data_IF_791519425156
#
_entry.id   IF_791519425156
#
_cell.length_a   1.000
_cell.length_b   1.000
_cell.length_c   1.000
_cell.angle_alpha   90.00
_cell.angle_beta   90.00
_cell.angle_gamma   90.00
#
_symmetry.space_group_name_H-M   'P 1'
#
loop_
_entity.id
_entity.type
_entity.pdbx_description
1 polymer ?
#
# COMPACT_ATOMS: atom_id res chain seq x y z
N UNK A 1 19.14 -8.43 12.12
CA UNK A 1 18.80 -10.16 12.89
C UNK A 1 20.08 -10.42 11.81
N UNK A 2 20.25 -10.58 10.55
CA UNK A 2 21.80 -11.62 10.62
C UNK A 2 23.22 -10.83 10.81
N UNK A 3 22.89 -9.56 10.55
CA UNK A 3 24.23 -8.73 11.54
C UNK A 3 24.24 -9.23 12.51
N UNK A 4 23.37 -9.62 13.94
CA UNK A 4 23.63 -10.20 14.65
C UNK A 4 23.62 -11.48 15.29
N UNK A 5 23.62 -12.30 14.10
CA UNK A 5 24.15 -13.48 14.16
C UNK A 5 23.00 -14.62 13.79
N UNK A 6 21.63 -14.31 13.56
CA UNK A 6 20.51 -14.85 13.29
C UNK A 6 20.47 -15.79 12.22
N UNK A 7 20.22 -16.59 12.13
CA UNK A 7 19.88 -17.89 10.89
C UNK A 7 19.30 -17.20 10.25
N UNK A 8 19.44 -17.26 8.36
CA UNK A 8 18.17 -17.05 7.42
C UNK A 8 17.06 -17.70 7.91
N UNK A 9 16.54 -18.89 8.65
CA UNK A 9 15.46 -19.78 9.16
C UNK A 9 15.02 -18.70 10.28
N UNK A 10 16.06 -18.56 11.26
CA UNK A 10 14.99 -17.59 12.00
C UNK A 10 14.41 -16.18 11.96
N UNK A 11 15.43 -15.51 10.52
CA UNK A 11 14.69 -14.67 10.18
C UNK A 11 13.21 -15.08 8.94
N UNK A 12 13.47 -15.79 8.43
CA UNK A 12 12.08 -16.41 8.00
C UNK A 12 11.02 -16.62 8.66
N UNK A 13 11.12 -16.76 10.04
CA UNK A 13 9.50 -17.18 11.02
C UNK A 13 9.49 -15.70 11.48
N UNK A 14 10.23 -14.43 10.89
CA UNK A 14 9.49 -13.37 11.67
C UNK A 14 9.09 -12.75 10.17
N UNK A 15 10.45 -12.87 9.56
CA UNK A 15 9.90 -11.93 8.30
C UNK A 15 9.77 -12.86 7.35
N UNK A 16 8.49 -13.29 6.63
CA UNK A 16 8.07 -14.38 5.81
C UNK A 16 8.42 -14.21 4.22
N UNK A 17 8.73 -15.01 3.65
CA UNK A 17 8.94 -14.95 2.15
C UNK A 17 8.16 -13.77 1.10
N UNK A 18 8.34 -12.49 1.04
CA UNK A 18 7.42 -11.32 0.25
C UNK A 18 7.58 -11.04 -0.62
N UNK A 19 6.68 -10.56 -1.97
CA UNK A 19 7.63 -9.80 -3.18
C UNK A 19 6.53 -8.58 -3.28
N UNK A 20 7.17 -7.50 -3.51
CA UNK A 20 6.57 -6.51 -3.47
C UNK A 20 6.62 -5.98 -4.62
N UNK A 21 5.30 -5.71 -5.25
CA UNK A 21 5.41 -5.50 -6.77
C UNK A 21 4.83 -3.99 -6.89
N UNK A 22 5.04 -2.92 -7.38
CA UNK A 22 4.87 -2.01 -7.78
C UNK A 22 4.99 -1.50 -9.89
N UNK A 23 3.54 -0.42 -9.97
CA UNK A 23 3.56 -0.23 -10.74
C UNK A 23 2.72 1.18 -11.19
N UNK A 24 2.68 1.89 -11.88
CA UNK A 24 2.82 3.13 -11.99
C UNK A 24 3.23 4.49 -13.11
N UNK A 25 3.23 5.66 -13.10
CA UNK A 25 3.79 6.57 -13.51
C UNK A 25 3.28 7.89 -12.93
N UNK A 26 4.33 8.71 -12.84
CA UNK A 26 4.32 10.06 -12.63
C UNK A 26 4.05 10.88 -13.42
N UNK A 27 3.34 12.04 -13.02
CA UNK A 27 3.51 12.66 -13.91
C UNK A 27 4.64 13.79 -14.72
N UNK A 28 4.74 14.01 -15.67
CA UNK A 28 6.09 14.94 -16.63
C UNK A 28 6.78 15.71 -15.26
N UNK A 29 6.06 16.71 -14.92
CA UNK A 29 6.13 18.05 -13.82
C UNK A 29 6.63 17.52 -12.70
N UNK A 30 6.15 16.28 -11.95
CA UNK A 30 6.04 16.06 -10.46
C UNK A 30 7.06 15.26 -9.61
N UNK A 31 7.77 16.53 -9.74
CA UNK A 31 9.25 15.99 -8.72
C UNK A 31 9.49 14.90 -8.25
N UNK A 32 8.58 15.04 -6.83
CA UNK A 32 8.58 14.20 -5.71
C UNK A 32 7.93 12.55 -6.46
N UNK A 33 7.10 13.11 -7.09
CA UNK A 33 6.72 11.22 -7.58
C UNK A 33 7.60 10.74 -8.24
N UNK A 34 8.64 11.07 -8.80
CA UNK A 34 8.92 10.70 -9.74
C UNK A 34 10.43 10.61 -9.03
N UNK A 35 11.15 11.39 -8.19
CA UNK A 35 11.53 10.92 -6.85
C UNK A 35 11.40 9.28 -5.99
N UNK A 36 10.23 9.61 -6.23
CA UNK A 36 9.31 7.94 -5.18
C UNK A 36 9.70 6.75 -6.35
N UNK A 37 9.65 7.32 -7.14
CA UNK A 37 10.30 5.69 -8.86
C UNK A 37 11.43 5.92 -8.74
N UNK A 38 12.40 6.45 -8.40
CA UNK A 38 13.62 6.29 -8.40
C UNK A 38 13.92 6.02 -6.71
N UNK A 39 13.43 5.98 -6.14
CA UNK A 39 13.79 5.33 -4.75
C UNK A 39 13.67 3.85 -4.21
N UNK A 40 12.13 3.56 -4.98
CA UNK A 40 11.84 2.51 -4.84
C UNK A 40 12.45 1.42 -6.19
N UNK A 41 13.21 1.91 -7.48
CA UNK A 41 14.27 1.23 -8.30
C UNK A 41 16.05 0.79 -7.81
N UNK A 42 15.78 1.99 -6.68
CA UNK A 42 17.27 1.77 -5.86
C UNK A 42 17.20 0.92 -4.65
N UNK A 43 16.19 0.47 -3.98
CA UNK A 43 15.46 -0.15 -3.04
C UNK A 43 15.46 -1.83 -3.70
N UNK A 44 15.07 -2.06 -4.77
CA UNK A 44 15.15 -2.42 -5.49
C UNK A 44 16.16 -3.68 -5.79
N UNK A 45 16.96 -2.82 -6.66
CA UNK A 45 18.39 -3.00 -6.71
C UNK A 45 19.56 -3.51 -5.57
N UNK A 46 19.45 -2.77 -4.42
CA UNK A 46 19.93 -3.23 -3.12
C UNK A 46 19.23 -4.71 -2.80
N UNK A 47 18.02 -4.65 -2.43
CA UNK A 47 17.69 -5.66 -1.70
C UNK A 47 17.40 -7.16 -3.28
N UNK A 48 17.12 -6.47 -3.82
CA UNK A 48 17.27 -7.88 -4.92
C UNK A 48 18.15 -8.61 -5.05
N UNK A 49 19.59 -7.96 -5.08
CA UNK A 49 21.20 -8.49 -5.02
C UNK A 49 21.52 -8.79 -3.99
N UNK A 50 21.04 -8.69 -2.66
CA UNK A 50 21.99 -8.95 -1.90
C UNK A 50 21.49 -10.37 -1.37
N UNK A 51 22.30 -11.24 -1.64
CA UNK A 51 22.81 -12.57 -1.29
C UNK A 51 22.44 -13.01 -0.01
N UNK A 52 22.71 -11.95 1.23
CA UNK A 52 22.29 -12.56 2.67
C UNK A 52 20.95 -12.90 2.96
N UNK A 53 20.06 -12.13 1.95
CA UNK A 53 19.05 -12.24 2.34
C UNK A 53 17.83 -13.70 1.78
N UNK A 54 18.44 -14.79 1.08
CA UNK A 54 18.19 -15.74 0.53
C UNK A 54 16.66 -15.57 0.04
N UNK A 55 16.41 -14.75 -0.51
CA UNK A 55 15.12 -14.23 -1.49
C UNK A 55 14.31 -14.73 0.14
N UNK A 56 14.18 -14.10 0.43
CA UNK A 56 13.00 -13.22 1.64
C UNK A 56 12.31 -12.37 1.15
N UNK A 57 13.14 -11.26 0.63
CA UNK A 57 12.35 -10.48 -0.33
C UNK A 57 12.75 -10.00 -1.35
N UNK A 58 11.66 -9.64 -2.34
CA UNK A 58 12.02 -8.77 -4.00
C UNK A 58 11.20 -7.50 -4.07
N UNK A 59 11.64 -6.53 -4.61
CA UNK A 59 10.86 -5.59 -5.08
C UNK A 59 11.17 -5.42 -6.51
N UNK A 60 9.82 -5.60 -7.28
CA UNK A 60 9.67 -5.53 -8.54
C UNK A 60 8.99 -4.38 -9.16
N UNK A 61 9.49 -3.04 -9.74
CA UNK A 61 8.80 -2.08 -10.49
C UNK A 61 8.33 -2.53 -11.87
N UNK A 62 7.09 -2.73 -12.25
CA UNK A 62 6.68 -3.19 -13.85
C UNK A 62 6.58 -1.61 -14.50
N UNK A 63 7.01 -1.68 -15.37
CA UNK A 63 7.79 -0.10 -16.42
C UNK A 63 6.25 0.13 -17.37
N UNK A 64 5.76 1.24 -17.52
CA UNK A 64 4.42 1.54 -18.38
C UNK A 64 3.72 0.56 -17.89
N UNK A 65 2.83 0.87 -16.33
CA UNK A 65 1.73 0.10 -16.25
C UNK A 65 0.46 1.22 -16.83
N UNK A 66 0.21 0.39 -17.36
CA UNK A 66 -1.18 0.06 -18.17
C UNK A 66 -2.23 -1.11 -17.97
N UNK A 67 -3.28 -1.10 -18.83
CA UNK A 67 -4.36 -2.04 -18.29
C UNK A 67 -4.26 -3.23 -18.93
N UNK A 68 -3.60 -3.54 -19.88
CA UNK A 68 -2.76 -4.84 -20.38
C UNK A 68 -1.65 -5.88 -19.12
N UNK A 69 -1.01 -4.55 -18.96
CA UNK A 69 -0.43 -5.32 -17.31
C UNK A 69 -1.03 -5.42 -16.43
N UNK A 70 -2.08 -4.58 -15.80
CA UNK A 70 -3.44 -4.47 -14.55
C UNK A 70 -4.00 -6.34 -14.94
N UNK A 71 -4.40 -6.52 -16.76
CA UNK A 71 -4.50 -7.69 -16.80
C UNK A 71 -4.39 -9.29 -15.96
N UNK A 72 -2.94 -8.83 -16.28
CA UNK A 72 -1.70 -9.96 -15.59
C UNK A 72 -1.61 -9.69 -13.91
N UNK A 73 -1.51 -8.99 -13.57
CA UNK A 73 -1.08 -8.39 -12.21
C UNK A 73 -2.34 -8.30 -11.16
N UNK A 74 -3.29 -7.93 -11.58
CA UNK A 74 -4.74 -8.21 -10.53
C UNK A 74 -4.68 -9.70 -10.21
N UNK A 75 -5.09 -10.51 -11.15
CA UNK A 75 -5.42 -12.02 -10.62
C UNK A 75 -3.70 -12.91 -9.95
N UNK A 76 -2.62 -12.20 -9.85
CA UNK A 76 -1.93 -13.08 -9.18
C UNK A 76 -1.33 -12.31 -8.32
N UNK A 77 -2.60 -11.23 -7.59
CA UNK A 77 -2.19 -10.50 -6.20
C UNK A 77 -2.99 -11.91 -4.86
N UNK A 78 -1.89 -11.81 -3.82
CA UNK A 78 -2.35 -12.12 -2.57
C UNK A 78 -3.06 -11.16 -2.03
N UNK A 79 -2.33 -9.74 -1.49
CA UNK A 79 -2.75 -8.75 -0.92
C UNK A 79 -2.46 -7.18 -1.91
N UNK A 80 -3.40 -6.76 -1.99
CA UNK A 80 -3.36 -5.26 -2.83
C UNK A 80 -3.18 -3.98 -1.78
N UNK A 81 -2.30 -3.38 -1.76
CA UNK A 81 -1.95 -1.86 -1.33
C UNK A 81 -3.09 -0.85 -1.38
N UNK A 82 -3.79 -0.17 -0.65
CA UNK A 82 -4.58 1.37 -1.16
C UNK A 82 -4.54 1.70 -0.15
N UNK A 83 -3.29 2.18 0.42
CA UNK A 83 -2.51 2.92 1.75
C UNK A 83 -2.77 4.67 1.64
N UNK A 84 -3.57 5.03 0.63
CA UNK A 84 -3.48 6.48 0.71
C UNK A 84 -4.18 7.40 2.26
N UNK A 85 -3.84 8.66 2.37
CA UNK A 85 -4.22 9.04 3.59
C UNK A 85 -5.71 9.67 3.62
N UNK A 86 -6.06 9.38 4.84
CA UNK A 86 -7.46 8.84 4.72
C UNK A 86 -8.17 10.43 4.37
N UNK A 87 -9.72 10.21 3.33
CA UNK A 87 -9.86 11.23 3.07
C UNK A 87 -9.84 12.05 1.85
N UNK A 88 -8.60 11.01 1.59
CA UNK A 88 -7.97 11.70 -0.05
C UNK A 88 -8.37 11.03 -1.28
N UNK A 89 -9.04 9.81 -1.53
CA UNK A 89 -9.26 8.88 -2.26
C UNK A 89 -10.92 8.93 -2.24
N UNK A 90 -11.89 9.56 -3.23
CA UNK A 90 -12.69 9.65 -3.64
C UNK A 90 -13.77 8.22 -3.46
N UNK A 91 -12.78 6.98 -3.83
CA UNK A 91 -13.51 5.63 -4.36
C UNK A 91 -12.31 4.95 -5.03
N UNK A 92 -11.83 5.21 -5.80
CA UNK A 92 -10.81 4.21 -6.31
C UNK A 92 -11.45 2.58 -6.95
N UNK A 93 -11.31 2.63 -8.09
CA UNK A 93 -11.81 0.44 -8.76
C UNK A 93 -10.86 -0.27 -8.92
N UNK A 94 -9.59 0.11 -8.72
CA UNK A 94 -8.51 -1.04 -8.62
C UNK A 94 -8.82 -2.03 -7.21
N UNK A 95 -9.30 -1.22 -5.99
CA UNK A 95 -9.65 -2.24 -4.78
C UNK A 95 -10.17 -2.87 -5.31
N UNK A 96 -11.66 -3.03 -5.84
CA UNK A 96 -13.13 -3.74 -6.53
C UNK A 96 -12.21 -4.60 -7.54
N UNK A 97 -10.90 -4.34 -8.66
CA UNK A 97 -10.34 -5.58 -8.95
C UNK A 97 -10.00 -6.39 -8.65
N UNK A 98 -9.45 -5.98 -7.51
CA UNK A 98 -8.50 -6.78 -6.70
C UNK A 98 -9.29 -8.16 -5.94
N UNK A 99 -10.39 -7.44 -5.00
CA UNK A 99 -11.26 -8.09 -4.39
C UNK A 99 -12.01 -9.02 -5.13
N UNK A 100 -12.60 -8.63 -6.31
CA UNK A 100 -13.19 -9.33 -7.39
C UNK A 100 -11.95 -11.09 -7.78
N UNK A 101 -10.59 -10.61 -7.71
CA UNK A 101 -10.17 -11.44 -8.10
C UNK A 101 -9.36 -12.03 -6.49
N UNK A 102 -9.83 -12.10 -5.98
CA UNK A 102 -9.82 -12.80 -4.50
C UNK A 102 -8.35 -11.93 -3.75
N UNK A 103 -7.91 -11.44 -4.34
CA UNK A 103 -6.48 -10.36 -3.57
C UNK A 103 -7.35 -9.88 -2.31
N UNK A 104 -6.98 -9.95 -1.10
CA UNK A 104 -7.15 -8.97 0.04
C UNK A 104 -6.80 -7.66 0.27
N UNK A 105 -7.48 -6.72 0.70
CA UNK A 105 -6.94 -5.42 1.08
C UNK A 105 -6.27 -5.37 2.52
N UNK A 106 -5.17 -4.31 2.27
CA UNK A 106 -4.54 -4.06 3.32
C UNK A 106 -4.68 -2.25 3.00
N UNK A 107 -5.35 -1.60 3.69
CA UNK A 107 -5.83 -0.37 3.31
C UNK A 107 -6.44 0.64 4.27
N UNK A 108 -6.33 2.13 4.35
CA UNK A 108 -6.49 3.08 5.34
C UNK A 108 -8.57 2.87 5.06
N UNK A 109 -9.12 3.51 6.39
CA UNK A 109 -10.89 3.58 6.40
C UNK A 109 -11.28 5.15 5.17
N UNK A 110 -10.94 4.64 3.90
CA UNK A 110 -11.01 6.09 2.73
C UNK A 110 -11.55 5.36 1.87
N UNK A 111 -12.56 6.13 0.88
CA UNK A 111 -12.84 5.97 -0.63
C UNK A 111 -13.36 4.59 -0.68
N UNK A 112 -13.52 3.65 -1.37
CA UNK A 112 -13.88 2.38 -1.83
C UNK A 112 -14.20 1.66 -0.90
N UNK A 113 -12.68 1.68 -0.30
CA UNK A 113 -12.41 0.50 1.19
C UNK A 113 -13.73 0.41 2.17
N UNK A 114 -13.83 2.06 2.05
CA UNK A 114 -15.12 1.71 3.33
C UNK A 114 -16.37 0.60 3.04
N UNK A 115 -16.97 0.84 1.12
CA UNK A 115 -17.92 0.18 0.65
C UNK A 115 -17.60 -1.46 0.82
N UNK A 116 -16.25 -1.40 0.20
CA UNK A 116 -15.46 -2.82 0.03
C UNK A 116 -15.96 -3.48 1.35
N UNK A 117 -15.68 -2.90 2.86
CA UNK A 117 -15.64 -3.30 3.63
C UNK A 117 -17.29 -3.18 4.35
N UNK A 118 -17.72 -2.84 3.84
CA UNK A 118 -19.44 -3.16 4.44
C UNK A 118 -20.16 -4.02 3.13
N UNK A 119 -19.45 -4.25 2.33
CA UNK A 119 -20.05 -5.56 1.51
C UNK A 119 -19.48 -7.18 2.00
N UNK A 120 -18.22 -7.11 1.97
CA UNK A 120 -17.55 -7.99 1.86
C UNK A 120 -17.04 -8.28 3.72
N UNK A 121 -17.79 -7.64 4.58
CA UNK A 121 -17.42 -7.26 5.64
C UNK A 121 -15.86 -7.59 6.52
N UNK A 122 -15.64 -6.80 7.75
CA UNK A 122 -14.47 -6.20 8.55
C UNK A 122 -13.71 -7.31 8.63
N UNK A 123 -14.11 -8.64 9.08
CA UNK A 123 -12.83 -9.73 9.04
C UNK A 123 -12.44 -9.82 7.52
N UNK A 124 -12.87 -9.42 7.18
CA UNK A 124 -11.81 -9.70 5.46
C UNK A 124 -11.58 -8.96 4.93
N UNK A 125 -10.92 -7.69 5.45
CA UNK A 125 -9.70 -6.64 5.22
C UNK A 125 -9.27 -6.30 6.36
N UNK A 126 -7.93 -5.59 5.81
CA UNK A 126 -7.18 -5.40 7.18
C UNK A 126 -7.18 -4.19 7.09
N UNK A 127 -7.36 -3.61 7.87
CA UNK A 127 -7.40 -1.61 8.02
C UNK A 127 -6.72 -1.52 8.96
N UNK A 128 -6.32 0.03 8.52
CA UNK A 128 -4.76 0.66 9.86
C UNK A 128 -4.87 1.70 9.22
N UNK A 129 -4.55 2.41 10.00
CA UNK A 129 -4.17 4.01 10.42
C UNK A 129 -5.25 5.20 10.90
N UNK A 130 -5.23 6.09 10.25
CA UNK A 130 -5.72 7.51 11.17
C UNK A 130 -7.30 7.55 10.35
N UNK A 131 -8.70 7.87 10.93
CA UNK A 131 -9.90 7.92 10.40
C UNK A 131 -9.95 9.67 9.55
N UNK A 132 -10.11 9.53 8.70
CA UNK A 132 -10.40 11.07 8.21
C UNK A 132 -11.35 11.92 8.94
N UNK A 133 -11.77 11.75 9.80
CA UNK A 133 -12.14 13.14 10.89
C UNK A 133 -11.08 13.50 12.07
N UNK A 134 -9.83 12.98 12.23
CA UNK A 134 -8.76 13.17 12.62
C UNK A 134 -7.57 13.70 12.09
N UNK A 135 -7.67 13.47 10.87
CA UNK A 135 -6.60 14.41 9.73
C UNK A 135 -5.90 15.70 10.19
N UNK A 136 -7.08 16.17 9.82
CA UNK A 136 -6.66 17.34 10.42
C UNK A 136 -6.27 18.29 11.07
N UNK A 137 -6.63 17.48 12.56
CA UNK A 137 -6.29 18.03 13.56
C UNK A 137 -4.45 17.49 13.62
N UNK A 138 -4.32 16.31 13.07
CA UNK A 138 -2.95 15.45 13.07
C UNK A 138 -2.28 16.16 12.07
N UNK A 139 -2.45 17.15 11.09
CA UNK A 139 -1.74 18.18 10.46
C UNK A 139 -1.50 19.06 11.13
N UNK A 140 -2.44 20.01 11.87
CA UNK A 140 -2.08 20.64 12.75
C UNK A 140 -1.17 20.59 13.53
N UNK A 141 -0.89 19.69 14.25
CA UNK A 141 -0.33 19.51 15.84
C UNK A 141 0.87 18.83 14.79
N UNK A 142 1.52 18.19 13.73
CA UNK A 142 2.73 18.34 12.88
C UNK A 142 2.92 19.62 12.69
N UNK A 143 2.31 20.59 12.20
CA UNK A 143 2.85 22.12 12.23
C UNK A 143 3.42 23.01 13.14
N UNK A 144 2.61 22.73 14.20
CA UNK A 144 2.78 23.48 15.00
C UNK A 144 2.80 23.23 16.73
N UNK A 145 2.90 21.31 16.71
CA UNK A 145 3.57 20.83 17.82
C UNK A 145 4.06 19.81 17.84
N UNK A 146 5.79 19.77 16.81
CA UNK A 146 6.36 18.87 16.16
C UNK A 146 6.71 17.62 17.21
N UNK A 147 6.48 17.01 16.80
CA UNK A 147 7.00 15.21 17.80
C UNK A 147 7.91 14.47 16.92
N UNK A 148 8.34 13.90 18.07
CA UNK A 148 9.57 13.11 17.30
C UNK A 148 9.07 11.90 16.75
N UNK A 149 9.47 11.33 15.72
CA UNK A 149 9.76 10.56 14.85
C UNK A 149 9.41 9.55 15.12
N UNK A 150 8.33 8.54 15.29
CA UNK A 150 8.89 6.88 15.60
C UNK A 150 10.30 6.07 15.18
N UNK A 151 10.93 5.26 16.37
CA UNK A 151 12.12 5.13 16.11
C UNK A 151 12.37 4.26 14.73
N UNK A 152 11.93 3.58 14.73
CA UNK A 152 11.58 2.34 13.42
C UNK A 152 11.27 3.40 11.80
N UNK A 153 10.17 4.48 12.05
CA UNK A 153 11.00 5.67 10.67
C UNK A 153 11.59 6.28 10.43
N UNK A 154 12.49 7.02 12.21
CA UNK A 154 13.49 7.58 11.86
C UNK A 154 14.50 6.80 11.41
N UNK A 155 14.82 5.26 11.91
CA UNK A 155 15.93 4.38 11.30
C UNK A 155 15.98 3.86 9.73
N UNK A 156 14.84 3.98 9.19
CA UNK A 156 14.61 3.88 7.83
C UNK A 156 15.12 5.62 6.57
N UNK A 157 14.46 6.41 7.49
CA UNK A 157 14.63 7.69 6.84
C UNK A 157 16.29 8.21 7.28
N UNK A 158 16.65 8.07 7.82
CA UNK A 158 18.48 7.37 8.12
C UNK A 158 19.33 7.56 7.09
N UNK A 159 18.73 5.91 6.99
CA UNK A 159 19.38 5.12 6.45
C UNK A 159 19.31 5.66 5.16
N UNK A 160 17.88 5.94 4.58
CA UNK A 160 17.54 6.77 3.02
C UNK A 160 18.97 7.91 3.02
N UNK A 161 18.76 8.43 4.31
CA UNK A 161 20.00 9.86 4.00
C UNK A 161 21.50 9.79 4.16
N UNK A 162 21.44 8.31 4.72
CA UNK A 162 23.12 7.86 4.55
C UNK A 162 23.84 7.78 2.72
N UNK A 163 22.66 7.92 1.90
CA UNK A 163 23.40 7.74 0.68
C UNK A 163 23.61 6.68 0.36
N UNK A 164 23.20 5.04 1.34
CA UNK A 164 23.24 3.93 0.37
C UNK A 164 22.42 3.82 -0.69
N UNK A 165 21.28 4.19 -0.94
CA UNK A 165 20.47 3.80 -1.87
C UNK A 165 21.41 4.65 -3.68
N UNK A 166 22.15 5.59 -3.13
CA UNK A 166 22.45 6.39 -4.04
C UNK A 166 24.04 7.22 -4.36
N UNK A 167 24.85 5.97 -3.93
CA UNK A 167 26.50 6.06 -4.21
C UNK A 167 26.88 7.45 -4.72
N UNK A 168 26.66 7.47 -6.22
CA UNK A 168 26.81 8.45 -6.90
C UNK A 168 26.24 10.58 -6.24
N UNK A 169 24.91 9.84 -5.54
CA UNK A 169 24.72 11.12 -5.15
C UNK A 169 23.64 11.17 -4.13
N UNK A 170 24.76 10.93 -2.83
CA UNK A 170 24.03 11.29 -1.40
C UNK A 170 23.04 11.80 -1.01
N UNK A 171 22.76 13.02 -1.17
CA UNK A 171 21.90 13.50 -0.89
C UNK A 171 20.46 13.32 -2.14
N UNK A 172 20.27 12.53 -2.99
CA UNK A 172 19.34 12.67 -4.06
C UNK A 172 18.10 12.59 -3.44
N UNK A 173 17.91 11.80 -2.39
CA UNK A 173 16.57 11.58 -1.58
C UNK A 173 15.92 12.28 -0.24
N UNK A 174 17.04 13.31 0.02
CA UNK A 174 16.94 14.20 0.74
C UNK A 174 15.64 14.91 0.89
N UNK A 175 14.96 15.57 -0.22
CA UNK A 175 13.88 16.65 -0.64
C UNK A 175 12.37 14.99 -0.53
N UNK A 176 12.52 14.03 -0.23
CA UNK A 176 11.56 13.55 0.23
C UNK A 176 11.51 13.01 1.95
N UNK A 177 12.66 12.80 2.32
CA UNK A 177 12.74 12.87 3.48
C UNK A 177 12.40 14.33 4.55
N UNK A 178 13.14 15.19 3.89
CA UNK A 178 12.85 16.78 4.28
C UNK A 178 11.22 17.02 4.75
N UNK A 179 10.56 16.02 3.68
CA UNK A 179 8.71 16.39 3.72
C UNK A 179 8.48 15.97 4.38
N UNK A 180 8.88 14.85 5.50
CA UNK A 180 8.17 14.50 6.07
C UNK A 180 8.78 14.63 7.72
N UNK A 181 10.65 14.90 7.46
CA UNK A 181 10.83 15.77 9.09
C UNK A 181 10.45 16.86 9.06
N UNK A 182 10.57 17.90 8.08
CA UNK A 182 10.77 18.97 8.41
C UNK A 182 9.81 20.42 7.87
N UNK A 183 8.97 19.52 6.94
CA UNK A 183 7.63 19.85 5.97
C UNK A 183 6.37 19.88 7.01
N UNK A 184 6.52 19.26 7.91
CA UNK A 184 5.09 18.91 8.20
C UNK A 184 4.20 17.67 8.01
N UNK A 185 4.88 16.92 7.29
CA UNK A 185 4.23 15.58 7.09
C UNK A 185 3.29 15.45 6.75
N UNK A 186 2.68 16.20 5.73
CA UNK A 186 0.96 16.52 4.84
C UNK A 186 0.05 15.11 5.09
N UNK A 187 0.74 14.23 4.68
CA UNK A 187 0.30 12.92 4.01
C UNK A 187 -0.10 11.63 5.09
N UNK A 188 0.90 12.44 6.41
CA UNK A 188 0.56 11.60 7.92
C UNK A 188 1.45 10.31 7.49
N UNK A 189 2.90 10.39 7.02
CA UNK A 189 3.55 8.58 6.54
C UNK A 189 3.97 8.64 8.14
N UNK A 190 4.23 9.52 9.39
CA UNK A 190 5.23 9.11 10.33
C UNK A 190 3.52 8.66 11.42
N UNK A 191 2.60 9.22 11.40
CA UNK A 191 1.36 9.14 12.28
C UNK A 191 0.93 7.33 11.53
N UNK A 192 0.91 7.22 10.57
CA UNK A 192 0.41 6.10 9.86
C UNK A 192 1.23 4.94 10.21
N UNK A 193 2.90 4.83 10.03
CA UNK A 193 4.03 3.90 10.17
C UNK A 193 3.75 2.91 10.87
N UNK A 194 3.31 3.00 12.01
CA UNK A 194 3.95 1.50 13.36
C UNK A 194 1.98 1.04 12.93
N UNK A 195 1.18 1.51 12.61
CA UNK A 195 -0.35 0.98 12.42
C UNK A 195 -0.08 0.07 11.31
N UNK A 196 0.63 0.48 9.76
CA UNK A 196 0.90 0.59 8.45
C UNK A 196 1.78 -0.89 9.06
N UNK A 197 2.26 -1.08 9.93
CA UNK A 197 3.93 -2.01 9.89
C UNK A 197 2.99 -3.46 10.67
N UNK A 198 2.69 -2.96 11.80
CA UNK A 198 1.71 -3.94 12.79
C UNK A 198 0.68 -4.75 12.25
N UNK A 199 -0.80 -3.93 11.07
CA UNK A 199 -0.80 -4.27 10.27
C UNK A 199 -0.42 -5.50 9.15
N UNK A 200 1.24 -5.03 8.21
CA UNK A 200 1.82 -6.34 7.76
C UNK A 200 1.82 -7.48 8.44
N UNK A 201 2.42 -7.59 9.81
CA UNK A 201 2.76 -8.29 10.49
C UNK A 201 1.45 -9.47 10.89
N UNK A 202 0.30 -8.61 10.99
CA UNK A 202 -0.81 -9.63 10.91
C UNK A 202 -1.26 -10.57 9.64
N UNK A 203 -0.84 -9.45 8.23
CA UNK A 203 -1.19 -10.14 7.25
C UNK A 203 0.35 -11.56 6.92
N UNK A 204 1.44 -11.55 7.33
CA UNK A 204 2.27 -12.31 7.00
C UNK A 204 1.79 -13.28 7.77
N UNK A 205 1.39 -12.77 9.32
CA UNK A 205 0.98 -14.29 10.23
C UNK A 205 -0.41 -14.98 9.69
N UNK A 206 -1.20 -14.64 8.72
CA UNK A 206 -2.25 -15.10 8.63
C UNK A 206 -2.10 -15.89 7.31
N UNK A 207 -1.09 -15.15 6.09
CA UNK A 207 -1.15 -15.58 5.09
C UNK A 207 -0.40 -16.77 5.00
N UNK A 208 1.02 -16.90 6.14
CA UNK A 208 2.17 -17.67 5.82
C UNK A 208 1.58 -18.89 6.95
N UNK A 209 0.87 -19.02 8.35
CA UNK A 209 0.60 -19.92 9.39
C UNK A 209 -0.71 -20.20 9.15
N UNK A 210 -1.61 -19.02 8.80
CA UNK A 210 -3.19 -19.52 8.75
C UNK A 210 -4.04 -19.80 7.54
N UNK A 211 -2.63 -20.55 6.40
CA UNK A 211 -3.58 -20.33 4.54
C UNK A 211 -5.57 -20.72 4.57
N UNK A 212 -5.86 -21.68 5.48
CA UNK A 212 -7.23 -22.00 4.98
C UNK A 212 -7.89 -21.11 5.78
N UNK A 213 -8.06 -19.95 6.84
CA UNK A 213 -8.88 -18.62 6.84
C UNK A 213 -7.98 -17.64 5.79
N UNK A 214 -7.34 -17.66 5.30
CA UNK A 214 -6.74 -16.61 4.09
C UNK A 214 -7.64 -16.81 3.17
N UNK A 215 -7.87 -18.50 2.92
CA UNK A 215 -8.84 -18.62 1.44
C UNK A 215 -9.88 -18.52 1.71
N UNK A 216 -10.62 -18.58 2.89
CA UNK A 216 -12.21 -18.06 3.19
C UNK A 216 -12.13 -17.16 3.11
N UNK A 217 -11.04 -15.95 3.66
CA UNK A 217 -11.80 -14.43 3.19
C UNK A 217 -11.56 -14.00 1.83
N UNK A 218 -10.46 -14.39 1.06
CA UNK A 218 -10.36 -14.36 -0.68
C UNK A 218 -11.95 -15.08 -0.93
N UNK A 219 -12.39 -16.15 -0.66
CA UNK A 219 -13.38 -16.50 -1.18
C UNK A 219 -14.50 -16.06 -0.71
N UNK A 220 -15.06 -15.28 0.53
CA UNK A 220 -16.22 -14.34 0.88
C UNK A 220 -15.78 -13.29 -0.20
N UNK A 221 -14.84 -12.48 0.00
CA UNK A 221 -14.47 -11.22 -1.01
C UNK A 221 -14.90 -11.16 -2.12
N UNK A 222 -14.60 -12.62 -2.84
CA UNK A 222 -15.33 -12.67 -4.16
C UNK A 222 -16.17 -12.95 -4.19
N UNK A 223 -17.38 -13.18 -3.40
CA UNK A 223 -18.41 -13.25 -3.33
C UNK A 223 -19.37 -12.71 -3.10
N UNK A 224 -19.12 -11.78 -2.44
CA UNK A 224 -19.56 -10.60 -1.83
C UNK A 224 -19.25 -9.26 -3.42
N UNK A 225 -18.34 -8.98 -3.53
CA UNK A 225 -17.64 -8.32 -4.87
C UNK A 225 -18.86 -7.61 -5.68
N UNK A 226 -20.52 -8.20 -5.99
CA UNK A 226 -21.32 -7.62 -7.09
C UNK A 226 -21.93 -6.72 -7.25
N UNK A 227 -21.49 -5.97 -5.56
CA UNK A 227 -22.17 -4.66 -5.58
C UNK A 227 -21.55 -3.32 -6.55
N UNK A 228 -19.96 -3.58 -6.67
CA UNK A 228 -18.98 -3.02 -7.80
C UNK A 228 -19.22 -3.25 -9.20
N UNK A 229 -20.17 -3.89 -9.42
CA UNK A 229 -20.30 -4.56 -10.78
C UNK A 229 -20.52 -2.87 -11.39
N UNK A 230 -19.95 -2.92 -12.72
CA UNK A 230 -20.47 -1.25 -13.44
C UNK A 230 -21.98 -1.74 -14.03
N UNK A 231 -22.40 -2.69 -14.11
CA UNK A 231 -23.55 -2.40 -14.49
C UNK A 231 -24.98 -1.89 -13.38
N UNK A 232 -24.49 -2.25 -12.29
CA UNK A 232 -25.00 -1.68 -11.35
C UNK A 232 -24.86 -0.02 -11.43
N UNK A 233 -23.83 0.43 -11.43
CA UNK A 233 -23.77 2.30 -11.97
C UNK A 233 -24.50 2.55 -12.65
N UNK A 234 -24.40 1.71 -14.03
CA UNK A 234 -25.17 2.06 -15.50
C UNK A 234 -26.76 2.34 -14.69
N UNK A 235 -27.05 1.23 -14.47
CA UNK A 235 -28.37 0.79 -14.02
C UNK A 235 -28.81 2.23 -12.97
N UNK A 236 -27.86 2.68 -12.08
CA UNK A 236 -28.53 3.72 -11.28
C UNK A 236 -28.44 5.26 -11.82
N UNK A 237 -27.34 5.73 -12.59
CA UNK A 237 -27.15 6.27 -13.30
C UNK A 237 -28.55 6.74 -14.45
N UNK A 238 -28.80 5.81 -15.17
CA UNK A 238 -30.15 5.76 -15.62
C UNK A 238 -31.63 6.12 -15.38
N UNK A 239 -31.54 5.52 -14.26
CA UNK A 239 -32.92 5.40 -13.80
C UNK A 239 -32.92 7.14 -12.67
N UNK A 240 -31.46 7.79 -12.32
CA UNK A 240 -32.00 9.01 -11.48
C UNK A 240 -31.06 9.83 -11.38
N UNK A 241 -30.37 10.00 -13.31
CA UNK A 241 -29.87 10.80 -13.69
C UNK A 241 -30.13 11.39 -15.38
N UNK A 242 -29.78 9.98 -15.75
CA UNK A 242 -30.44 10.27 -17.18
C UNK A 242 -31.77 10.07 -17.91
N UNK A 243 -32.66 9.38 -16.97
CA UNK A 243 -33.82 8.63 -17.54
C UNK A 243 -34.11 8.22 -18.50
N UNK A 244 -33.09 7.22 -18.94
CA UNK A 244 -33.23 6.73 -20.37
C UNK A 244 -33.83 5.48 -19.82
N UNK A 245 -34.42 4.50 -20.96
CA UNK A 245 -34.48 2.80 -20.68
C UNK A 245 -34.30 1.71 -21.48
N UNK A 246 -33.65 0.69 -21.46
CA UNK A 246 -33.45 0.05 -22.19
C UNK A 246 -34.62 -0.54 -23.85
N UNK A 247 -33.65 0.24 -24.43
CA UNK A 247 -34.41 -0.47 -25.82
C UNK A 247 -34.28 -1.82 -26.27
N UNK A 248 -35.04 -2.83 -26.32
CA UNK A 248 -35.15 -3.66 -26.57
C UNK A 248 -35.19 -4.83 -27.55
#
# INVERSE_FOLDING_TARGET
MLENGASIEEVAKKYPRKVSIFGGKSAPGYYMAKLIIKLVNSVAEIVNNDESIDDLLKVVFIADYNVSKAEIIIPASDLSEHISTAGTEASGTSNMKFVMNGGLIIGTVDGANVEITREIGEDNVFLFGNLSENVEDLRYNLQYHPQDLPSSLESVLSYIESGQFSPENPNEFKPLVDSIKYHGDYYLVSDDFESYLATQELVDQEFHNQRPEWLKKSVLSVANVGFFSSDRCIEEYSDTIWNVEPVT
#
